data_IF_473861779396
#
_entry.id   IF_473861779396
#
_cell.length_a   1.000
_cell.length_b   1.000
_cell.length_c   1.000
_cell.angle_alpha   90.00
_cell.angle_beta   90.00
_cell.angle_gamma   90.00
#
_symmetry.space_group_name_H-M   'P 1'
#
loop_
_entity.id
_entity.type
_entity.pdbx_description
1 polymer ?
#
# COMPACT_ATOMS: atom_id res chain seq x y z
N UNK A 1 12.74 21.83 -8.45
CA UNK A 1 12.87 21.81 -7.54
C UNK A 1 13.87 21.47 -6.65
N UNK A 2 14.36 22.18 -5.47
CA UNK A 2 15.46 21.68 -4.71
C UNK A 2 14.70 20.62 -3.25
N UNK A 3 14.96 19.14 -3.09
CA UNK A 3 14.62 18.26 -1.96
C UNK A 3 15.78 18.40 -1.25
N UNK A 4 15.66 18.28 0.17
CA UNK A 4 16.47 18.38 1.27
C UNK A 4 15.91 17.13 1.75
N UNK A 5 16.47 16.20 2.34
CA UNK A 5 16.42 14.87 3.46
C UNK A 5 17.61 14.45 4.39
N UNK A 6 17.78 13.72 5.09
CA UNK A 6 18.48 13.29 5.75
C UNK A 6 18.62 11.89 5.35
N UNK A 7 20.33 11.44 5.33
CA UNK A 7 21.04 10.21 4.39
C UNK A 7 21.81 9.69 5.39
N UNK A 8 21.20 8.22 6.23
CA UNK A 8 22.45 7.75 7.56
C UNK A 8 22.69 8.87 7.98
N UNK A 9 21.75 10.33 8.36
CA UNK A 9 21.99 11.15 9.86
C UNK A 9 22.91 12.40 9.13
N UNK A 10 22.82 12.08 7.82
CA UNK A 10 23.98 13.85 7.32
C UNK A 10 22.46 14.40 6.71
N UNK A 11 22.71 15.53 6.22
CA UNK A 11 21.68 16.57 5.69
C UNK A 11 22.36 16.17 4.01
N UNK A 12 21.30 16.19 3.03
CA UNK A 12 21.63 15.83 2.01
C UNK A 12 20.49 16.95 1.33
N UNK A 13 21.11 18.07 -0.01
CA UNK A 13 20.57 18.57 -0.34
C UNK A 13 20.30 18.48 -2.34
N UNK A 14 19.95 18.05 -2.68
CA UNK A 14 19.67 17.58 -3.99
C UNK A 14 18.76 18.92 -4.79
N UNK A 15 19.52 19.85 -6.03
CA UNK A 15 18.99 21.19 -6.56
C UNK A 15 18.26 20.24 -7.53
N UNK A 16 17.24 20.20 -8.27
CA UNK A 16 16.49 19.99 -8.87
C UNK A 16 16.80 18.31 -9.86
N UNK A 17 16.68 17.31 -9.08
CA UNK A 17 16.66 15.78 -9.53
C UNK A 17 15.76 15.71 -10.23
N UNK A 18 16.45 14.70 -11.46
CA UNK A 18 15.10 14.40 -12.37
C UNK A 18 14.33 13.47 -11.39
N UNK A 19 13.03 13.87 -11.56
CA UNK A 19 11.37 13.62 -10.78
C UNK A 19 11.55 12.29 -10.75
N UNK A 20 11.69 11.61 -11.99
CA UNK A 20 11.43 9.81 -12.13
C UNK A 20 13.41 9.11 -11.68
N UNK A 21 14.23 9.99 -11.10
CA UNK A 21 15.23 8.94 -10.29
C UNK A 21 14.33 8.26 -9.42
N UNK A 22 14.90 6.70 -9.47
CA UNK A 22 14.84 6.29 -7.87
C UNK A 22 15.55 6.68 -7.13
N UNK A 23 15.07 5.95 -5.81
CA UNK A 23 16.32 5.92 -4.78
C UNK A 23 17.29 5.42 -5.02
N UNK A 24 17.02 4.41 -5.51
CA UNK A 24 17.71 2.80 -6.02
C UNK A 24 18.94 3.53 -6.64
N UNK A 25 18.85 3.87 -8.04
CA UNK A 25 19.46 4.42 -8.91
C UNK A 25 20.71 5.67 -8.15
N UNK A 26 20.08 6.62 -7.52
CA UNK A 26 20.64 7.63 -6.76
C UNK A 26 21.26 7.19 -5.81
N UNK A 27 21.35 5.86 -5.05
CA UNK A 27 22.31 5.69 -3.97
C UNK A 27 23.45 4.88 -4.43
N UNK A 28 23.12 4.10 -5.52
CA UNK A 28 24.36 3.53 -6.01
C UNK A 28 25.56 4.11 -6.82
N UNK A 29 24.44 4.90 -7.67
CA UNK A 29 25.41 5.43 -9.23
C UNK A 29 25.37 7.11 -8.79
N UNK A 30 24.97 7.38 -8.04
CA UNK A 30 25.34 8.97 -7.83
C UNK A 30 26.43 9.11 -6.37
N UNK A 31 25.92 8.25 -5.50
CA UNK A 31 26.73 8.15 -4.06
C UNK A 31 27.56 7.30 -3.84
N UNK A 32 27.37 6.08 -4.42
CA UNK A 32 28.36 5.12 -4.66
C UNK A 32 28.23 4.28 -3.45
N UNK A 33 26.87 4.35 -2.22
CA UNK A 33 26.47 3.66 -1.19
C UNK A 33 25.75 2.26 -2.22
N UNK A 34 26.72 1.22 -2.11
CA UNK A 34 26.49 -0.18 -3.09
C UNK A 34 25.65 -1.30 -1.88
N UNK A 35 25.51 -0.98 -0.78
CA UNK A 35 24.97 -2.06 0.06
C UNK A 35 23.34 -2.12 -0.26
N UNK A 36 22.34 -1.36 -0.57
CA UNK A 36 21.32 -1.42 -1.22
C UNK A 36 21.81 -2.05 -2.40
N UNK A 37 20.97 -3.35 -2.75
CA UNK A 37 20.96 -3.83 -3.76
C UNK A 37 19.78 -4.41 -4.44
N UNK A 38 19.77 -3.82 -6.03
CA UNK A 38 19.21 -4.55 -7.08
C UNK A 38 18.84 -6.07 -6.83
N UNK A 39 17.17 -6.72 -6.59
CA UNK A 39 17.37 -8.08 -6.98
C UNK A 39 16.08 -8.56 -8.18
N UNK A 40 15.27 -7.23 -8.40
CA UNK A 40 14.27 -7.07 -9.28
C UNK A 40 14.05 -6.06 -10.03
N UNK A 41 13.92 -4.75 -9.43
CA UNK A 41 13.45 -3.05 -9.60
C UNK A 41 12.10 -3.59 -9.74
N UNK A 42 11.52 -3.74 -9.04
CA UNK A 42 10.09 -4.20 -9.41
C UNK A 42 8.92 -4.48 -8.22
N UNK A 43 9.83 -3.94 -7.15
CA UNK A 43 9.05 -4.40 -5.25
C UNK A 43 8.83 -5.53 -5.00
N UNK A 44 8.97 -6.44 -5.86
CA UNK A 44 9.14 -7.94 -5.15
C UNK A 44 10.16 -8.32 -4.36
N UNK A 45 11.16 -8.57 -4.39
CA UNK A 45 12.26 -9.31 -3.53
C UNK A 45 12.63 -8.46 -2.62
N UNK A 46 12.47 -7.44 -1.95
CA UNK A 46 12.97 -6.37 -0.94
C UNK A 46 14.15 -6.46 -0.87
N UNK A 47 14.79 -6.66 -1.99
CA UNK A 47 16.77 -6.66 -1.55
C UNK A 47 16.89 -5.13 -1.52
N UNK A 48 15.93 -4.36 -2.01
CA UNK A 48 16.78 -2.47 -1.82
C UNK A 48 15.46 -2.10 -0.66
N UNK A 49 15.22 -3.19 0.10
CA UNK A 49 14.83 -2.21 1.39
C UNK A 49 15.63 -1.17 2.15
N UNK A 50 15.16 -0.02 2.37
CA UNK A 50 15.37 1.12 3.49
C UNK A 50 14.79 1.49 4.39
N UNK A 51 14.80 2.21 5.48
CA UNK A 51 14.00 2.43 6.64
C UNK A 51 13.68 4.30 6.10
N UNK A 52 12.69 4.60 6.18
CA UNK A 52 11.92 6.19 5.98
C UNK A 52 11.39 6.28 7.19
N UNK A 53 12.34 7.23 7.53
CA UNK A 53 10.98 7.88 8.80
C UNK A 53 10.62 9.02 8.64
N UNK A 54 9.47 9.63 8.89
CA UNK A 54 8.94 10.96 8.73
C UNK A 54 7.45 11.50 10.18
N UNK A 55 6.93 12.20 10.27
CA UNK A 55 6.40 12.05 11.15
C UNK A 55 5.07 11.16 11.73
N UNK A 56 5.19 10.26 10.73
CA UNK A 56 4.22 9.17 11.19
C UNK A 56 5.18 7.89 11.60
N UNK A 57 6.36 8.06 11.81
CA UNK A 57 7.15 6.75 12.21
C UNK A 57 8.19 6.43 11.46
N UNK A 58 8.61 5.19 11.72
CA UNK A 58 9.92 4.75 10.53
C UNK A 58 9.08 3.57 9.60
N UNK A 59 9.34 3.31 8.95
CA UNK A 59 8.69 2.39 7.51
C UNK A 59 9.81 1.98 6.58
N UNK A 60 9.63 0.33 6.69
CA UNK A 60 10.48 -0.23 5.32
C UNK A 60 9.89 0.18 3.93
N UNK A 61 10.68 0.29 3.36
CA UNK A 61 10.52 1.08 1.60
C UNK A 61 11.39 0.08 0.89
N UNK A 62 10.43 0.34 -0.12
CA UNK A 62 11.37 -0.51 -1.48
C UNK A 62 11.87 0.54 -2.46
N UNK A 63 13.16 0.84 -2.54
CA UNK A 63 14.09 1.98 -2.85
C UNK A 63 14.31 1.90 -4.34
N UNK A 64 14.20 0.68 -5.46
CA UNK A 64 14.14 0.63 -6.82
C UNK A 64 12.33 1.29 -7.10
N UNK A 65 11.26 1.59 -6.41
CA UNK A 65 9.84 1.75 -7.07
C UNK A 65 9.13 3.40 -5.67
N UNK A 66 10.88 3.74 -5.65
CA UNK A 66 10.91 5.68 -4.62
C UNK A 66 11.22 6.06 -5.37
N UNK A 67 10.64 7.42 -5.62
CA UNK A 67 11.56 8.67 -6.48
C UNK A 67 11.99 9.50 -5.49
N UNK A 68 13.05 10.09 -5.83
CA UNK A 68 13.48 10.69 -5.01
C UNK A 68 12.63 12.23 -4.28
N UNK A 69 12.16 13.02 -4.89
CA UNK A 69 10.52 13.66 -4.96
C UNK A 69 10.28 13.58 -3.31
N UNK A 70 9.79 12.12 -3.44
CA UNK A 70 8.80 11.71 -2.42
C UNK A 70 10.02 11.35 -0.91
N UNK A 71 11.02 11.76 -0.57
CA UNK A 71 11.98 12.36 0.38
C UNK A 71 11.68 13.10 0.77
N UNK A 72 11.93 14.25 0.09
CA UNK A 72 11.64 15.75 0.75
C UNK A 72 11.46 15.96 2.19
N UNK A 73 12.06 15.99 3.13
CA UNK A 73 11.71 16.18 4.82
C UNK A 73 11.80 15.16 5.22
N UNK A 74 12.23 14.21 4.71
CA UNK A 74 12.34 12.44 5.73
C UNK A 74 13.74 12.09 6.44
N UNK A 75 14.01 11.42 6.85
CA UNK A 75 15.04 10.67 7.41
C UNK A 75 15.12 9.39 6.69
N UNK A 76 16.19 8.69 5.81
CA UNK A 76 16.50 7.59 5.24
C UNK A 76 17.79 7.07 5.78
N UNK A 77 17.64 5.99 5.90
CA UNK A 77 18.40 4.47 6.54
C UNK A 77 18.91 3.88 5.82
N UNK A 78 19.55 3.23 5.05
CA UNK A 78 20.51 2.05 4.29
C UNK A 78 21.10 1.83 5.23
N UNK A 79 21.94 0.03 4.60
CA UNK A 79 21.93 -0.77 5.72
C UNK A 79 23.82 -0.32 5.84
N UNK A 80 24.54 0.50 5.11
CA UNK A 80 25.60 1.30 5.68
C UNK A 80 25.42 2.42 6.50
N UNK A 81 23.99 2.66 7.18
CA UNK A 81 24.10 3.31 8.43
C UNK A 81 23.42 3.04 9.57
N UNK A 82 22.93 1.46 9.11
CA UNK A 82 22.76 0.60 10.70
C UNK A 82 23.56 0.55 11.76
N UNK A 83 24.62 -0.31 11.12
CA UNK A 83 26.01 0.32 12.39
C UNK A 83 26.51 1.89 13.06
N UNK A 84 26.53 1.33 14.44
CA UNK A 84 26.79 3.20 15.02
C UNK A 84 28.26 3.43 14.78
N UNK A 85 28.66 4.65 14.57
CA UNK A 85 29.43 5.15 14.35
C UNK A 85 31.38 4.47 14.58
N UNK A 86 31.08 4.31 15.89
CA UNK A 86 32.36 3.36 16.38
C UNK A 86 32.32 1.86 15.76
N UNK A 87 31.44 1.36 14.84
CA UNK A 87 31.35 0.16 14.20
C UNK A 87 30.53 -0.70 14.81
N UNK A 88 29.83 -0.53 16.17
CA UNK A 88 29.19 -1.49 17.16
C UNK A 88 28.23 -1.60 15.96
N UNK A 89 27.82 -3.10 16.02
CA UNK A 89 26.86 -3.37 15.08
C UNK A 89 25.42 -3.35 15.88
N UNK A 90 24.20 -2.94 15.00
CA UNK A 90 22.92 -2.86 15.32
C UNK A 90 22.66 -4.93 15.75
N UNK A 91 21.64 -4.58 17.17
CA UNK A 91 21.59 -5.85 17.93
C UNK A 91 20.91 -7.34 16.48
N UNK A 92 19.98 -6.34 15.55
CA UNK A 92 19.71 -7.28 14.08
C UNK A 92 20.73 -7.68 13.59
N UNK A 93 22.10 -6.97 13.17
CA UNK A 93 23.15 -7.37 12.63
C UNK A 93 23.62 -8.16 13.43
N UNK A 94 23.81 -8.32 14.30
CA UNK A 94 24.58 -9.33 15.17
C UNK A 94 23.87 -10.34 15.45
N UNK A 95 22.80 -10.44 15.81
CA UNK A 95 21.84 -12.12 15.75
C UNK A 95 21.59 -12.83 14.19
N UNK A 96 21.87 -11.71 13.31
CA UNK A 96 21.85 -12.40 11.54
C UNK A 96 23.32 -13.01 11.45
N UNK A 97 24.50 -12.54 11.96
CA UNK A 97 25.75 -13.06 12.10
C UNK A 97 26.09 -14.17 13.03
N UNK A 98 25.54 -14.55 14.70
CA UNK A 98 25.48 -15.42 15.63
C UNK A 98 24.80 -16.70 14.80
N UNK A 99 22.90 -16.62 14.25
CA UNK A 99 22.59 -17.17 13.85
C UNK A 99 22.09 -17.42 12.71
N UNK A 100 23.29 -17.55 11.95
CA UNK A 100 23.53 -17.82 10.40
C UNK A 100 22.53 -17.44 9.62
N UNK A 101 21.80 -16.37 9.18
CA UNK A 101 20.53 -15.82 8.79
C UNK A 101 21.23 -15.68 7.67
N UNK A 102 22.47 -15.55 7.34
CA UNK A 102 22.73 -15.48 6.06
C UNK A 102 24.16 -16.47 5.35
N UNK A 103 23.70 -16.52 3.96
CA UNK A 103 24.36 -17.74 3.25
C UNK A 103 25.47 -16.92 1.95
N UNK A 104 24.84 -16.58 0.93
CA UNK A 104 25.11 -16.16 -0.44
C UNK A 104 25.14 -14.45 0.13
N UNK A 105 24.58 -13.85 0.98
CA UNK A 105 24.62 -12.38 1.73
C UNK A 105 23.96 -11.36 0.65
N UNK A 106 23.72 -11.76 -0.39
CA UNK A 106 23.00 -10.86 -1.68
C UNK A 106 21.14 -9.98 -0.94
N UNK A 107 21.00 -10.96 -0.26
CA UNK A 107 19.33 -10.76 0.28
C UNK A 107 19.25 -9.98 1.33
N UNK A 108 20.72 -10.32 2.31
CA UNK A 108 20.86 -9.91 3.80
C UNK A 108 20.69 -8.35 3.99
N UNK A 109 21.18 -7.18 3.39
CA UNK A 109 21.19 -5.98 3.54
C UNK A 109 19.34 -5.79 3.62
N UNK A 110 18.51 -6.31 2.74
CA UNK A 110 17.14 -6.42 2.60
C UNK A 110 16.69 -6.48 3.97
N UNK A 111 17.14 -7.65 4.24
CA UNK A 111 16.60 -8.32 5.48
C UNK A 111 16.95 -7.55 6.87
N UNK A 112 18.42 -7.16 6.74
CA UNK A 112 18.77 -6.17 8.09
C UNK A 112 17.75 -5.04 7.83
N UNK A 113 17.79 -4.41 7.21
CA UNK A 113 16.77 -3.14 6.60
C UNK A 113 15.22 -3.10 7.17
N UNK A 114 14.11 -3.92 6.72
CA UNK A 114 13.37 -4.31 7.23
C UNK A 114 13.21 -5.18 8.78
N UNK A 115 13.98 -5.78 9.87
CA UNK A 115 14.33 -6.12 10.85
C UNK A 115 14.68 -4.75 11.70
N UNK A 116 15.51 -3.87 10.99
CA UNK A 116 15.64 -2.88 11.79
C UNK A 116 14.45 -2.00 11.84
N UNK A 117 13.68 -1.93 10.95
CA UNK A 117 12.71 -1.44 10.87
C UNK A 117 11.23 -1.41 12.25
N UNK A 118 11.06 -2.72 11.87
CA UNK A 118 10.62 -3.83 12.97
C UNK A 118 11.08 -3.61 14.02
N UNK A 119 12.54 -3.67 14.78
CA UNK A 119 13.12 -3.76 15.81
C UNK A 119 12.32 -2.23 16.28
N UNK A 120 12.93 -1.31 15.57
CA UNK A 120 12.71 0.14 15.79
C UNK A 120 10.94 0.91 16.32
N UNK A 121 10.43 -0.23 15.34
CA UNK A 121 8.32 0.08 15.42
C UNK A 121 8.22 -0.97 17.15
N UNK A 122 9.36 -1.91 17.29
CA UNK A 122 8.64 -3.03 18.20
C UNK A 122 7.64 -4.03 18.05
N UNK A 123 7.69 -4.12 16.53
CA UNK A 123 7.02 -5.17 15.99
C UNK A 123 7.58 -6.62 15.55
N UNK A 124 6.70 -7.13 16.43
CA UNK A 124 7.06 -8.74 16.31
C UNK A 124 6.12 -10.13 15.58
N UNK A 125 5.25 -9.33 14.70
CA UNK A 125 4.88 -10.13 13.36
C UNK A 125 6.05 -10.74 12.43
N UNK A 126 6.72 -11.11 12.18
CA UNK A 126 8.28 -11.03 11.61
C UNK A 126 7.70 -11.70 10.03
N UNK A 127 6.63 -12.81 10.30
CA UNK A 127 6.10 -13.41 9.13
C UNK A 127 5.75 -12.19 8.04
N UNK A 128 4.79 -11.44 8.46
CA UNK A 128 3.96 -10.05 8.00
C UNK A 128 5.51 -9.09 7.41
N UNK A 129 5.94 -8.79 8.21
CA UNK A 129 6.95 -7.93 8.36
C UNK A 129 8.42 -8.28 7.44
N UNK A 130 8.63 -9.67 7.35
CA UNK A 130 9.50 -9.78 6.26
C UNK A 130 8.94 -10.74 4.63
N UNK A 131 7.58 -10.80 5.04
CA UNK A 131 7.48 -11.23 3.42
C UNK A 131 7.59 -10.71 2.51
N UNK A 132 7.81 -9.47 2.21
CA UNK A 132 8.53 -8.90 1.26
C UNK A 132 10.07 -9.18 0.49
N UNK A 133 10.64 -10.00 1.91
CA UNK A 133 12.55 -9.87 1.68
C UNK A 133 12.30 -11.47 1.02
N UNK A 134 12.89 -11.74 0.26
CA UNK A 134 12.73 -13.01 -0.88
C UNK A 134 14.50 -13.42 -0.38
N UNK A 135 14.17 -14.80 0.26
CA UNK A 135 15.74 -15.54 0.48
C UNK A 135 15.62 -16.72 -0.32
N UNK A 136 16.81 -17.26 -0.80
CA UNK A 136 16.86 -18.01 -2.11
C UNK A 136 17.81 -19.39 -1.47
N UNK A 137 18.65 -19.44 -0.31
CA UNK A 137 19.78 -19.69 0.52
C UNK A 137 19.13 -20.52 1.50
N UNK A 138 18.36 -19.51 2.31
CA UNK A 138 18.37 -19.79 3.95
C UNK A 138 17.64 -20.80 4.33
N UNK A 139 16.66 -20.80 3.81
CA UNK A 139 14.74 -21.58 4.10
C UNK A 139 14.08 -20.67 5.23
N UNK A 140 14.80 -19.74 5.12
CA UNK A 140 14.32 -18.48 6.64
C UNK A 140 14.27 -18.78 7.99
N UNK A 141 13.70 -20.09 7.82
CA UNK A 141 14.30 -20.19 9.83
C UNK A 141 15.37 -19.76 10.52
N UNK A 142 16.52 -19.41 9.76
CA UNK A 142 17.66 -18.93 10.48
C UNK A 142 17.79 -16.93 10.58
N UNK A 143 16.36 -16.74 9.74
CA UNK A 143 16.55 -14.81 9.81
C UNK A 143 15.22 -15.27 10.53
N UNK A 144 14.29 -15.71 10.92
CA UNK A 144 13.28 -15.80 11.91
C UNK A 144 14.12 -15.57 13.35
N UNK A 145 14.85 -16.92 13.58
CA UNK A 145 15.36 -16.74 14.50
C UNK A 145 16.08 -15.57 15.20
N UNK A 146 16.97 -14.83 14.26
CA UNK A 146 17.62 -14.03 14.10
C UNK A 146 16.94 -12.66 14.88
N UNK A 147 15.54 -12.47 13.91
CA UNK A 147 14.78 -11.59 14.57
C UNK A 147 14.03 -11.30 15.67
N UNK A 148 13.78 -12.69 16.18
CA UNK A 148 13.09 -13.02 17.42
C UNK A 148 14.59 -12.60 18.46
N UNK A 149 15.62 -13.24 18.34
CA UNK A 149 16.32 -12.74 19.19
C UNK A 149 16.71 -11.69 19.43
N UNK A 150 16.90 -10.41 18.64
CA UNK A 150 16.91 -9.22 18.40
C UNK A 150 15.61 -8.07 19.00
N UNK A 151 14.62 -8.52 19.09
CA UNK A 151 13.55 -8.31 19.96
C UNK A 151 13.76 -7.54 21.45
N UNK A 152 14.12 -8.56 22.40
CA UNK A 152 14.95 -7.50 23.94
C UNK A 152 15.97 -6.60 23.20
N UNK A 153 16.14 -5.91 22.58
CA UNK A 153 17.44 -5.20 22.87
C UNK A 153 17.11 -4.25 22.83
N UNK A 154 17.68 -3.09 23.39
CA UNK A 154 17.45 -1.47 23.00
C UNK A 154 17.86 -1.68 21.20
N UNK A 155 16.44 -0.58 21.32
CA UNK A 155 17.30 -0.31 20.03
C UNK A 155 18.63 1.34 19.73
N UNK A 156 18.97 0.88 19.07
CA UNK A 156 20.03 2.02 19.33
C UNK A 156 20.08 3.43 19.09
N UNK A 157 20.77 4.74 19.64
CA UNK A 157 20.22 6.04 19.79
C UNK A 157 20.31 6.62 18.49
N UNK A 158 21.37 6.17 17.51
CA UNK A 158 21.83 6.87 16.49
C UNK A 158 20.49 6.71 15.26
N UNK A 159 20.12 5.60 15.77
CA UNK A 159 18.45 5.32 15.19
C UNK A 159 17.27 5.88 15.34
N UNK A 160 17.29 5.79 16.57
CA UNK A 160 15.78 6.53 17.09
C UNK A 160 16.39 8.15 17.19
N UNK A 161 17.17 8.47 16.83
CA UNK A 161 17.37 10.30 16.49
C UNK A 161 16.82 10.44 15.06
N UNK A 162 16.65 9.34 13.90
CA UNK A 162 16.17 9.62 13.05
C UNK A 162 14.70 10.46 13.20
N UNK A 163 13.83 9.46 13.73
CA UNK A 163 12.59 10.46 14.30
C UNK A 163 12.81 12.19 14.86
N UNK A 164 13.58 12.16 15.20
CA UNK A 164 13.76 13.69 15.28
C UNK A 164 14.24 14.36 14.41
N UNK A 165 14.29 14.19 13.29
CA UNK A 165 14.39 15.07 12.30
C UNK A 165 13.20 15.01 11.56
N UNK A 166 12.47 16.33 11.88
CA UNK A 166 11.12 16.85 11.01
C UNK A 166 11.80 18.06 10.98
N UNK A 167 11.70 17.71 9.45
CA UNK A 167 12.20 19.01 8.49
C UNK A 167 10.34 20.14 8.73
N UNK A 168 10.60 20.81 10.04
CA UNK A 168 9.43 21.76 10.01
C UNK A 168 9.25 22.67 8.69
N UNK A 169 8.34 23.08 8.38
CA UNK A 169 7.92 23.78 7.27
C UNK A 169 8.51 24.83 7.94
N UNK A 170 9.60 25.39 7.86
CA UNK A 170 10.43 26.79 7.92
C UNK A 170 10.28 26.92 6.29
N UNK A 171 9.56 27.89 6.38
CA UNK A 171 9.94 28.98 5.27
C UNK A 171 11.27 29.79 6.14
N UNK A 172 11.99 29.27 5.64
CA UNK A 172 14.06 29.48 5.48
C UNK A 172 14.80 29.32 4.37
N UNK A 173 14.42 30.89 3.58
CA UNK A 173 15.04 31.86 3.77
C UNK A 173 16.31 31.91 4.65
N UNK A 174 17.76 31.64 4.17
CA UNK A 174 18.93 31.18 4.06
C UNK A 174 19.57 31.88 5.65
N UNK A 175 19.12 31.35 6.66
CA UNK A 175 19.71 31.92 7.87
C UNK A 175 21.18 31.95 7.87
N UNK A 176 21.59 33.41 7.68
CA UNK A 176 22.80 33.55 8.06
C UNK A 176 23.48 33.28 9.35
N UNK A 177 24.45 33.10 8.80
CA UNK A 177 26.06 33.51 9.57
C UNK A 177 27.39 33.95 9.05
N UNK A 178 26.72 34.95 8.77
CA UNK A 178 28.47 35.66 8.74
C UNK A 178 27.40 37.21 8.59
N UNK A 179 27.75 37.98 10.09
CA UNK A 179 27.89 38.54 10.15
C UNK A 179 27.24 40.84 9.54
N UNK A 180 25.93 40.07 8.67
CA UNK A 180 25.67 41.33 7.76
C UNK A 180 24.14 41.66 7.71
N UNK A 181 23.35 42.92 8.22
CA UNK A 181 22.66 43.31 8.24
C UNK A 181 21.00 42.99 7.12
N UNK A 182 20.03 42.31 7.35
CA UNK A 182 19.48 41.55 6.01
C UNK A 182 19.39 42.67 5.23
N UNK A 183 19.23 42.89 3.33
CA UNK A 183 18.85 43.44 2.87
C UNK A 183 17.35 43.51 2.56
N UNK A 184 17.14 44.58 2.70
CA UNK A 184 15.39 45.32 2.96
C UNK A 184 14.22 45.00 1.86
N UNK A 185 14.73 43.70 0.92
CA UNK A 185 14.21 43.48 0.06
C UNK A 185 13.93 42.22 -0.44
N UNK A 186 13.27 41.33 1.03
CA UNK A 186 12.94 39.76 0.10
C UNK A 186 11.68 39.80 -0.80
N UNK A 187 11.43 39.39 -2.01
CA UNK A 187 9.96 38.88 -2.14
C UNK A 187 9.04 37.91 -1.70
N UNK A 188 8.38 38.52 -1.75
CA UNK A 188 6.54 37.42 -1.07
C UNK A 188 7.49 35.84 -1.41
N UNK A 189 6.65 34.83 -0.40
CA UNK A 189 6.53 33.49 -0.70
C UNK A 189 7.01 32.77 -1.65
N UNK A 190 8.04 31.74 -1.74
CA UNK A 190 8.44 31.03 -3.03
C UNK A 190 6.71 30.34 -3.73
N UNK A 191 7.05 30.72 -5.12
CA UNK A 191 5.73 30.33 -5.74
C UNK A 191 5.60 28.45 -5.55
N UNK A 192 4.18 28.62 -5.37
CA UNK A 192 3.74 26.73 -4.47
C UNK A 192 4.52 25.76 -5.83
N UNK A 193 5.02 25.03 -4.97
CA UNK A 193 5.91 23.81 -5.86
C UNK A 193 4.28 22.67 -6.91
N UNK A 194 4.42 23.35 -8.06
CA UNK A 194 3.59 22.25 -9.13
C UNK A 194 4.01 21.06 -9.02
N UNK A 195 4.97 20.49 -8.46
CA UNK A 195 5.71 19.22 -8.12
C UNK A 195 5.16 18.83 -7.33
N UNK A 196 4.57 19.26 -6.33
CA UNK A 196 4.38 18.18 -4.68
C UNK A 196 3.73 19.22 -4.10
N UNK A 197 2.46 19.51 -4.40
CA UNK A 197 1.33 20.31 -3.75
C UNK A 197 1.36 19.82 -2.44
N UNK A 198 0.62 20.82 -1.21
CA UNK A 198 1.07 20.33 0.07
C UNK A 198 -0.36 20.18 0.56
N UNK A 199 -1.52 20.37 -0.24
CA UNK A 199 -2.89 20.51 0.49
C UNK A 199 -3.76 19.63 -0.85
N UNK A 200 -5.15 19.80 -0.62
CA UNK A 200 -6.13 19.09 -1.86
C UNK A 200 -6.11 20.27 -2.89
N UNK A 201 -6.68 21.44 -1.92
CA UNK A 201 -6.58 22.51 -2.70
C UNK A 201 -5.52 23.04 -3.58
N UNK A 202 -4.07 22.72 -3.42
CA UNK A 202 -3.10 22.91 -3.99
C UNK A 202 -3.43 22.05 -5.18
N UNK A 203 -3.35 20.80 -5.04
CA UNK A 203 -3.51 19.67 -6.05
C UNK A 203 -4.31 19.80 -6.63
N UNK A 204 -5.51 20.47 -6.90
CA UNK A 204 -7.25 20.41 -7.49
C UNK A 204 -7.11 21.86 -8.71
N UNK A 205 -6.33 22.93 -8.01
CA UNK A 205 -5.56 23.85 -8.89
C UNK A 205 -4.64 23.60 -10.27
N UNK A 206 -3.39 22.64 -9.14
CA UNK A 206 -2.64 22.43 -10.07
C UNK A 206 -2.86 21.27 -11.11
N UNK A 207 -3.54 20.27 -11.13
CA UNK A 207 -4.35 19.21 -12.01
C UNK A 207 -5.25 19.33 -12.88
N UNK A 208 -6.18 20.71 -12.58
CA UNK A 208 -6.89 21.51 -13.49
C UNK A 208 -6.19 21.74 -14.34
N UNK A 209 -5.00 22.46 -14.19
CA UNK A 209 -4.08 23.25 -14.92
C UNK A 209 -3.38 22.42 -16.15
N UNK A 210 -3.29 20.57 -15.57
CA UNK A 210 -1.95 20.19 -16.27
C UNK A 210 -2.72 18.91 -16.00
N UNK A 211 -3.93 18.57 -17.14
CA UNK A 211 -4.62 17.50 -16.98
C UNK A 211 -4.21 16.09 -17.28
N UNK A 212 -3.11 16.31 -18.10
CA UNK A 212 -2.46 15.17 -18.63
C UNK A 212 -1.73 14.81 -17.76
N UNK A 213 -1.11 15.20 -16.86
CA UNK A 213 0.13 15.40 -15.79
C UNK A 213 -0.15 14.09 -15.33
N UNK A 214 0.61 13.16 -15.07
CA UNK A 214 1.04 11.81 -14.58
C UNK A 214 0.82 11.87 -12.27
N UNK A 215 -0.53 11.74 -11.97
CA UNK A 215 -0.53 11.77 -10.47
C UNK A 215 0.41 10.68 -10.14
N UNK A 216 1.35 11.34 -8.65
CA UNK A 216 2.18 10.46 -8.43
C UNK A 216 1.93 9.87 -6.92
N UNK A 217 1.38 8.87 -6.13
CA UNK A 217 0.80 8.78 -4.81
C UNK A 217 2.09 7.96 -4.12
N UNK A 218 1.88 6.46 -4.30
CA UNK A 218 2.74 5.37 -3.53
C UNK A 218 4.01 5.27 -4.90
N UNK A 219 3.95 5.54 -5.62
CA UNK A 219 4.40 4.71 -7.15
C UNK A 219 4.79 3.54 -7.18
N UNK A 220 3.87 2.90 -6.46
CA UNK A 220 3.99 0.96 -6.89
C UNK A 220 3.67 0.26 -7.83
N UNK A 221 2.83 0.99 -8.53
CA UNK A 221 2.65 0.92 -9.81
C UNK A 221 3.30 1.96 -10.89
N UNK A 222 3.23 3.40 -10.57
CA UNK A 222 3.95 4.16 -12.12
C UNK A 222 5.32 3.50 -11.52
N UNK A 223 5.97 3.34 -10.82
CA UNK A 223 7.60 2.56 -10.82
C UNK A 223 7.92 1.98 -11.72
N UNK A 224 6.49 0.97 -11.72
CA UNK A 224 7.37 -0.11 -12.71
C UNK A 224 6.92 0.17 -14.59
N UNK A 225 6.43 1.32 -15.02
CA UNK A 225 6.31 2.53 -15.91
C UNK A 225 7.55 2.52 -16.35
N UNK A 226 8.53 3.08 -14.96
CA UNK A 226 9.52 3.34 -15.29
C UNK A 226 10.76 2.66 -15.55
N UNK A 227 10.38 1.37 -14.39
CA UNK A 227 12.04 0.72 -14.40
C UNK A 227 11.40 -0.49 -15.58
N UNK A 228 10.34 -1.10 -15.50
CA UNK A 228 10.08 -1.79 -16.51
C UNK A 228 9.48 -1.92 -17.79
N UNK A 229 8.49 -1.08 -18.03
CA UNK A 229 8.42 -0.15 -19.26
C UNK A 229 8.98 0.95 -20.07
N UNK A 230 10.09 1.19 -19.47
CA UNK A 230 11.46 2.52 -19.79
C UNK A 230 10.29 3.43 -20.01
N UNK A 231 9.36 3.93 -19.83
CA UNK A 231 8.53 4.75 -19.77
C UNK A 231 9.31 6.49 -19.14
N UNK A 232 9.57 7.01 -19.94
CA UNK A 232 9.63 8.74 -19.60
C UNK A 232 8.69 8.96 -19.31
N UNK A 233 8.50 10.01 -17.88
CA UNK A 233 7.39 10.71 -17.40
C UNK A 233 7.69 12.17 -17.34
N UNK A 234 7.64 13.03 -18.18
CA UNK A 234 8.13 14.14 -18.16
C UNK A 234 7.45 15.54 -17.43
N UNK A 235 5.87 15.30 -17.00
CA UNK A 235 5.28 15.42 -16.85
C UNK A 235 4.23 15.11 -15.38
N UNK A 236 4.45 15.33 -14.08
CA UNK A 236 4.13 14.65 -12.86
C UNK A 236 3.86 15.79 -11.52
N UNK A 237 3.16 14.99 -10.88
CA UNK A 237 2.92 15.21 -9.56
C UNK A 237 3.22 14.06 -8.56
N UNK A 238 3.36 14.55 -8.07
CA UNK A 238 3.55 14.32 -6.48
C UNK A 238 2.48 14.16 -5.07
N UNK A 239 1.49 13.35 -4.75
CA UNK A 239 0.50 13.66 -3.99
C UNK A 239 1.25 13.88 -2.41
N UNK A 240 2.35 13.20 -2.35
CA UNK A 240 3.32 12.81 -0.60
C UNK A 240 2.87 14.19 0.35
N UNK A 241 2.88 15.29 -0.40
CA UNK A 241 3.03 16.39 0.02
C UNK A 241 1.43 16.88 1.00
N UNK A 242 0.44 15.67 0.26
CA UNK A 242 -1.07 16.72 0.41
C UNK A 242 -1.18 15.55 1.71
N UNK A 243 -1.16 16.33 2.85
CA UNK A 243 -1.51 15.83 4.21
C UNK A 243 -2.87 15.89 4.56
N UNK A 244 -3.89 16.63 4.36
CA UNK A 244 -5.39 16.34 4.34
C UNK A 244 -6.01 15.50 3.70
N UNK A 245 -5.23 15.32 2.26
CA UNK A 245 -5.95 13.55 1.75
C UNK A 245 -5.66 12.47 2.58
N UNK A 246 -4.69 12.28 3.86
CA UNK A 246 -4.43 11.10 4.38
C UNK A 246 -5.24 10.65 5.79
N UNK A 247 -6.17 11.12 5.78
CA UNK A 247 -7.14 11.27 6.78
C UNK A 247 -8.08 9.98 6.43
N UNK A 248 -8.15 8.67 8.27
CA UNK A 248 -8.97 8.00 7.98
C UNK A 248 -10.31 8.60 9.71
N UNK A 249 -11.19 8.53 9.12
CA UNK A 249 -12.03 9.62 10.22
C UNK A 249 -13.42 7.91 10.31
N UNK A 250 -12.97 7.52 11.48
CA UNK A 250 -14.42 6.37 11.91
C UNK A 250 -15.35 7.76 12.92
N UNK A 251 -16.51 7.29 12.59
CA UNK A 251 -17.80 8.13 13.39
C UNK A 251 -18.87 6.69 13.36
N UNK A 252 -20.02 6.97 14.36
CA UNK A 252 -20.90 6.22 14.84
C UNK A 252 -21.64 5.75 13.27
N UNK A 253 -21.43 6.89 12.48
CA UNK A 253 -22.08 6.53 11.54
C UNK A 253 -21.68 6.13 9.81
N UNK A 254 -20.61 6.86 9.61
CA UNK A 254 -19.43 6.87 8.42
C UNK A 254 -17.83 6.21 8.99
N UNK A 255 -17.70 5.67 8.10
CA UNK A 255 -16.23 5.69 8.07
C UNK A 255 -15.40 6.13 6.58
N UNK A 256 -14.77 6.95 6.63
CA UNK A 256 -14.10 7.92 5.22
C UNK A 256 -12.78 7.61 5.48
N UNK A 257 -12.03 7.10 4.06
CA UNK A 257 -10.71 7.28 4.18
C UNK A 257 -10.47 7.82 2.92
N UNK A 258 -9.09 9.19 3.29
CA UNK A 258 -8.53 9.83 2.34
C UNK A 258 -7.65 8.90 1.39
N UNK A 259 -7.82 9.96 0.25
CA UNK A 259 -7.03 8.86 -1.18
C UNK A 259 -5.60 8.82 -0.96
N UNK A 260 -4.83 9.16 0.18
CA UNK A 260 -3.12 9.36 0.41
C UNK A 260 -3.44 8.72 1.56
N UNK A 261 -4.15 7.63 2.23
CA UNK A 261 -3.87 6.65 3.73
C UNK A 261 -3.48 5.39 2.90
N UNK A 262 -2.04 4.89 3.25
CA UNK A 262 -0.98 4.18 3.03
C UNK A 262 -2.23 2.98 3.56
N UNK A 263 -1.62 1.70 3.00
CA UNK A 263 -2.75 0.32 3.41
C UNK A 263 -2.43 -0.04 4.67
N UNK A 264 -1.12 -0.09 5.39
CA UNK A 264 -1.18 -0.26 6.99
C UNK A 264 -2.16 0.31 7.76
N UNK A 265 -1.79 1.78 7.25
CA UNK A 265 -2.89 2.63 8.49
C UNK A 265 -4.37 2.30 8.22
N UNK A 266 -5.09 1.77 6.47
CA UNK A 266 -5.88 1.33 6.32
C UNK A 266 -6.33 -0.08 7.02
N UNK A 267 -5.36 -1.00 7.10
CA UNK A 267 -5.33 -2.26 7.98
C UNK A 267 -5.74 -2.02 9.40
N UNK A 268 -5.05 -1.29 9.70
CA UNK A 268 -4.98 -0.90 11.68
C UNK A 268 -6.71 -0.53 11.39
N UNK A 269 -7.08 0.75 11.05
CA UNK A 269 -8.19 1.09 10.82
C UNK A 269 -9.39 0.36 10.22
N UNK A 270 -10.09 -0.45 9.76
CA UNK A 270 -10.50 -1.51 9.20
C UNK A 270 -10.53 -3.33 10.22
N UNK A 271 -9.89 -3.45 11.11
CA UNK A 271 -9.36 -4.47 11.91
C UNK A 271 -10.29 -4.59 13.02
N UNK A 272 -10.83 -3.30 13.78
CA UNK A 272 -11.66 -3.49 14.78
C UNK A 272 -13.54 -3.70 14.12
N UNK A 273 -13.47 -3.19 12.83
CA UNK A 273 -14.54 -2.87 12.11
C UNK A 273 -15.46 -4.50 11.43
N UNK A 274 -14.49 -5.09 10.29
CA UNK A 274 -14.23 -5.59 9.49
C UNK A 274 -12.72 -6.40 9.03
N UNK A 275 -12.75 -7.25 9.98
CA UNK A 275 -11.57 -8.23 10.47
C UNK A 275 -11.10 -9.06 9.78
N UNK A 276 -11.82 -9.53 8.24
CA UNK A 276 -11.88 -10.45 7.46
C UNK A 276 -11.04 -9.28 6.09
N UNK A 277 -11.29 -7.93 6.04
CA UNK A 277 -10.80 -7.12 5.24
C UNK A 277 -9.64 -6.62 5.72
N UNK A 278 -9.46 -6.57 6.72
CA UNK A 278 -8.23 -6.25 7.63
C UNK A 278 -7.20 -7.25 7.16
N UNK A 279 -7.69 -8.77 7.35
CA UNK A 279 -6.71 -10.12 7.13
C UNK A 279 -6.67 -9.93 5.62
N UNK A 280 -7.69 -9.52 4.88
CA UNK A 280 -6.71 -9.63 2.87
C UNK A 280 -5.77 -8.61 3.08
N UNK A 281 -6.19 -7.30 3.66
CA UNK A 281 -4.77 -6.32 3.53
C UNK A 281 -3.69 -6.71 3.75
N UNK A 282 -3.36 -7.77 4.74
CA UNK A 282 -2.31 -7.98 5.53
C UNK A 282 -1.91 -9.10 4.17
N UNK A 283 -2.37 -9.48 3.54
CA UNK A 283 -1.97 -10.17 1.75
C UNK A 283 -1.95 -9.24 1.28
N UNK A 284 -2.22 -7.69 1.04
CA UNK A 284 -2.27 -7.31 0.11
C UNK A 284 -0.31 -6.92 -0.15
N UNK A 285 -0.03 -6.99 -1.25
CA UNK A 285 1.59 -7.05 -1.64
C UNK A 285 2.35 -7.34 -0.30
N UNK A 286 3.77 -6.72 -0.07
CA UNK A 286 4.46 -6.54 1.30
C UNK A 286 4.10 -5.58 2.30
N UNK A 287 4.98 -5.63 3.02
CA UNK A 287 4.60 -4.55 4.32
C UNK A 287 5.63 -3.21 3.89
N UNK A 288 6.35 -3.88 2.81
CA UNK A 288 6.92 -2.70 2.33
C UNK A 288 5.93 -1.63 0.96
N UNK A 289 5.27 -2.51 0.36
CA UNK A 289 4.91 -1.95 -0.69
C UNK A 289 3.21 -1.22 0.23
N UNK A 290 3.21 -1.83 1.02
CA UNK A 290 1.76 -1.30 1.96
C UNK A 290 1.92 -0.21 2.33
N UNK A 291 3.18 0.12 3.38
CA UNK A 291 3.64 1.06 3.69
C UNK A 291 4.02 2.71 2.45
N UNK A 292 3.68 1.97 1.44
CA UNK A 292 3.77 3.13 0.74
C UNK A 292 2.45 3.39 -0.42
N UNK A 293 2.11 2.36 -0.69
CA UNK A 293 0.83 2.19 -1.57
C UNK A 293 -0.52 2.64 -0.84
N UNK A 294 -1.35 3.53 -1.90
CA UNK A 294 -2.53 4.53 -0.95
C UNK A 294 -3.55 4.03 -1.42
N UNK A 295 -4.65 3.77 -1.39
CA UNK A 295 -6.01 3.21 -1.07
C UNK A 295 -6.61 4.06 -2.25
N UNK A 296 -6.11 5.30 -2.89
CA UNK A 296 -6.91 6.39 -3.81
C UNK A 296 -6.02 5.88 -5.23
N UNK A 297 -3.86 5.55 -4.60
CA UNK A 297 -4.22 4.66 -5.92
C UNK A 297 -4.45 3.69 -6.30
N UNK A 298 -4.61 3.01 -5.60
CA UNK A 298 -5.62 1.28 -5.56
C UNK A 298 -6.43 1.16 -6.38
N UNK A 299 -7.38 2.43 -6.28
CA UNK A 299 -8.88 2.45 -6.52
C UNK A 299 -8.31 3.32 -8.62
N UNK A 300 -7.71 4.09 -8.14
CA UNK A 300 -7.73 5.03 -9.80
C UNK A 300 -6.51 4.31 -10.98
N UNK A 301 -5.89 3.37 -9.97
CA UNK A 301 -5.09 2.44 -11.30
C UNK A 301 -6.14 1.18 -11.77
N UNK A 302 -7.03 1.39 -11.68
CA UNK A 302 -8.88 0.93 -12.27
C UNK A 302 -8.16 -1.07 -12.44
N UNK A 303 -7.12 -1.69 -11.95
CA UNK A 303 -6.98 -2.65 -12.38
C UNK A 303 -8.11 -3.81 -11.55
N UNK A 304 -8.56 -4.81 -12.66
CA UNK A 304 -9.51 -5.98 -12.84
C UNK A 304 -9.36 -6.50 -11.46
N UNK A 305 -7.99 -6.94 -10.83
CA UNK A 305 -7.24 -7.45 -10.45
C UNK A 305 -6.69 -7.09 -8.71
N UNK A 306 -7.00 -5.38 -8.66
CA UNK A 306 -7.06 -4.67 -7.64
C UNK A 306 -7.75 -5.50 -6.39
N UNK A 307 -7.06 -5.41 -5.54
CA UNK A 307 -7.96 -6.52 -4.26
C UNK A 307 -8.85 -5.32 -3.23
N UNK A 308 -8.91 -4.22 -2.97
CA UNK A 308 -9.58 -3.45 -2.37
C UNK A 308 -11.07 -2.60 -3.20
N UNK A 309 -10.90 -2.46 -4.06
CA UNK A 309 -12.32 -2.14 -5.06
C UNK A 309 -13.43 -3.75 -4.81
N UNK A 310 -13.59 -4.69 -4.66
CA UNK A 310 -14.19 -6.32 -4.27
C UNK A 310 -14.92 -5.65 -3.34
N UNK A 311 -13.97 -5.51 -1.84
CA UNK A 311 -14.05 -5.42 -0.96
C UNK A 311 -14.64 -4.27 -0.74
N UNK A 312 -14.43 -2.78 -0.79
CA UNK A 312 -15.10 -1.54 -0.84
C UNK A 312 -16.51 -1.78 -2.06
N UNK A 313 -16.96 -2.75 -2.68
CA UNK A 313 -17.99 -2.52 -3.27
C UNK A 313 -18.99 -3.72 -2.60
N UNK A 314 -18.63 -4.25 -1.57
CA UNK A 314 -19.41 -5.16 -1.02
C UNK A 314 -19.37 -4.71 0.21
N UNK A 315 -19.29 -3.70 0.49
CA UNK A 315 -19.41 -2.34 1.28
C UNK A 315 -19.97 -1.77 0.92
N UNK A 316 -20.46 -1.18 -0.14
CA UNK A 316 -21.83 -0.46 -1.11
C UNK A 316 -21.21 0.69 -0.79
N UNK A 317 -19.68 1.07 -0.77
CA UNK A 317 -19.15 2.25 -0.81
C UNK A 317 -19.10 3.29 -1.55
N UNK A 318 -19.20 4.77 -1.07
CA UNK A 318 -19.00 5.68 -2.16
C UNK A 318 -17.66 5.85 -2.56
N UNK A 319 -17.19 6.48 -3.84
CA UNK A 319 -15.88 7.18 -4.54
C UNK A 319 -16.57 8.94 -4.09
N UNK A 320 -15.48 9.70 -4.11
CA UNK A 320 -15.37 11.08 -3.78
C UNK A 320 -14.15 11.15 -4.80
N UNK A 321 -15.14 12.18 -5.64
CA UNK A 321 -13.58 12.81 -7.06
C UNK A 321 -13.90 14.18 -6.52
N UNK A 322 -12.70 14.77 -7.09
CA UNK A 322 -12.30 16.30 -7.14
C UNK A 322 -12.22 16.79 -8.56
N UNK A 323 -12.22 17.64 -9.00
CA UNK A 323 -11.90 18.52 -10.45
C UNK A 323 -12.45 20.32 -9.91
N UNK A 324 -10.84 20.39 -9.57
CA UNK A 324 -10.99 22.04 -9.30
C UNK A 324 -11.90 22.63 -7.77
N UNK A 325 -12.59 23.30 -8.05
CA UNK A 325 -13.68 23.20 -6.52
C UNK A 325 -14.89 22.58 -6.67
N UNK A 326 -14.98 21.50 -7.62
CA UNK A 326 -16.09 21.23 -8.11
C UNK A 326 -15.94 19.46 -7.64
N UNK A 327 -16.65 19.06 -6.78
CA UNK A 327 -17.12 17.68 -6.38
C UNK A 327 -17.80 16.48 -6.34
N UNK A 328 -17.35 15.79 -6.48
CA UNK A 328 -18.50 14.52 -7.09
C UNK A 328 -18.68 13.05 -6.41
N UNK A 329 -19.71 12.47 -6.17
CA UNK A 329 -19.74 11.16 -5.29
C UNK A 329 -20.57 10.30 -6.30
N UNK A 330 -19.92 9.28 -6.25
CA UNK A 330 -20.36 7.97 -7.11
C UNK A 330 -20.50 6.59 -6.67
N UNK A 331 -21.33 5.62 -6.65
CA UNK A 331 -20.77 4.31 -5.96
C UNK A 331 -19.75 4.14 -6.62
N UNK A 332 -18.85 3.12 -5.30
CA UNK A 332 -17.18 2.80 -5.98
C UNK A 332 -17.55 2.19 -7.61
N UNK A 333 -18.62 0.98 -7.78
CA UNK A 333 -18.82 -0.17 -8.37
C UNK A 333 -19.07 0.73 -9.90
N UNK A 334 -19.43 1.89 -9.69
CA UNK A 334 -19.55 2.56 -11.29
C UNK A 334 -18.56 3.48 -11.68
N UNK A 335 -17.18 3.68 -11.35
CA UNK A 335 -16.18 4.17 -10.83
C UNK A 335 -15.41 3.21 -12.43
N UNK A 336 -15.46 1.85 -12.81
CA UNK A 336 -14.66 0.90 -13.56
C UNK A 336 -16.04 0.34 -14.72
N UNK A 337 -15.51 1.46 -16.03
CA UNK A 337 -16.45 1.50 -16.99
C UNK A 337 -15.82 0.36 -17.75
N UNK A 338 -14.71 0.27 -17.67
CA UNK A 338 -13.98 -1.34 -18.79
C UNK A 338 -12.56 -1.61 -18.38
N UNK A 339 -11.41 -2.18 -19.18
CA UNK A 339 -10.38 -2.44 -18.53
C UNK A 339 -9.73 -1.83 -19.38
N UNK A 340 -9.06 -1.11 -18.30
CA UNK A 340 -7.97 0.37 -18.61
C UNK A 340 -8.90 1.55 -18.50
N UNK A 341 -10.40 1.23 -18.27
CA UNK A 341 -11.31 2.81 -18.45
C UNK A 341 -12.48 2.83 -17.50
N UNK A 342 -11.79 4.33 -16.75
CA UNK A 342 -12.28 4.95 -15.45
C UNK A 342 -13.49 6.18 -15.44
N UNK A 343 -14.65 5.92 -14.97
CA UNK A 343 -15.14 6.96 -14.71
C UNK A 343 -14.41 8.37 -14.03
N UNK A 344 -13.41 9.04 -14.91
CA UNK A 344 -12.80 10.10 -14.64
C UNK A 344 -12.12 11.27 -15.72
N UNK A 345 -12.81 12.39 -15.73
CA UNK A 345 -12.64 13.28 -16.02
C UNK A 345 -11.14 14.09 -15.69
N UNK A 346 -10.61 14.32 -17.32
CA UNK A 346 -9.57 15.28 -17.25
C UNK A 346 -9.19 15.96 -15.84
N UNK A 347 -7.96 16.27 -15.47
CA UNK A 347 -7.96 17.20 -14.04
C UNK A 347 -8.66 16.86 -12.61
N UNK A 348 -9.45 15.33 -13.13
CA UNK A 348 -10.36 14.84 -11.91
C UNK A 348 -9.57 13.76 -11.17
N UNK A 349 -9.35 13.93 -9.67
CA UNK A 349 -8.78 12.68 -8.88
C UNK A 349 -9.69 12.46 -7.94
N UNK A 350 -9.26 11.09 -7.32
CA UNK A 350 -9.81 10.25 -5.94
C UNK A 350 -9.06 11.14 -4.94
N UNK A 351 -10.29 11.45 -4.05
CA UNK A 351 -10.14 12.41 -2.64
C UNK A 351 -10.10 11.61 -1.56
N UNK A 352 -11.34 10.63 -1.79
CA UNK A 352 -11.53 9.76 -0.63
C UNK A 352 -12.65 8.36 -1.73
N UNK A 353 -12.32 7.67 -0.39
CA UNK A 353 -13.68 6.97 -0.81
C UNK A 353 -14.42 6.67 1.05
N UNK A 354 -15.74 6.25 1.14
CA UNK A 354 -16.54 5.88 2.26
C UNK A 354 -17.67 5.09 2.16
N UNK A 355 -17.91 4.65 3.41
CA UNK A 355 -19.39 3.79 3.23
C UNK A 355 -19.54 3.83 4.65
N UNK A 356 -21.16 3.30 5.07
CA UNK A 356 -21.92 3.35 6.12
C UNK A 356 -21.51 2.42 7.24
N UNK A 357 -21.76 2.37 8.73
CA UNK A 357 -21.35 1.86 9.73
C UNK A 357 -22.09 1.32 9.39
N UNK A 358 -21.94 -0.90 9.56
CA UNK A 358 -22.88 -1.50 9.58
C UNK A 358 -22.29 -2.80 10.51
N UNK A 359 -23.47 -3.72 10.88
CA UNK A 359 -22.61 -4.91 11.74
C UNK A 359 -22.01 -5.73 10.38
N UNK A 360 -20.40 -6.46 11.04
CA UNK A 360 -19.75 -6.91 10.38
C UNK A 360 -20.16 -8.37 9.83
N UNK A 361 -21.00 -8.34 8.56
CA UNK A 361 -21.31 -9.60 7.35
C UNK A 361 -20.16 -9.68 6.48
N UNK A 362 -19.15 -9.17 6.25
CA UNK A 362 -17.94 -8.63 5.02
C UNK A 362 -17.06 -9.96 5.52
N UNK A 363 -16.98 -10.68 4.52
CA UNK A 363 -15.99 -11.76 4.50
C UNK A 363 -15.33 -11.60 2.94
N UNK A 364 -13.31 -11.34 3.19
CA UNK A 364 -12.64 -11.10 1.77
C UNK A 364 -11.90 -12.36 2.06
N UNK A 365 -12.26 -12.85 0.63
CA UNK A 365 -11.23 -14.15 0.41
C UNK A 365 -10.48 -14.26 -0.78
N UNK A 366 -8.68 -14.00 -0.68
CA UNK A 366 -7.70 -13.85 -1.43
C UNK A 366 -7.24 -14.97 -2.09
N UNK A 367 -7.04 -15.61 -3.08
CA UNK A 367 -7.44 -16.91 -3.46
C UNK A 367 -6.11 -16.49 -5.04
N UNK A 368 -4.59 -17.22 -4.20
CA UNK A 368 -3.75 -16.55 -5.24
C UNK A 368 -2.26 -18.31 -4.83
N UNK A 369 -1.15 -18.39 -5.96
CA UNK A 369 -0.62 -19.36 -5.91
C UNK A 369 0.21 -19.40 -4.63
N UNK A 370 0.18 -18.59 -4.32
CA UNK A 370 1.13 -17.98 -3.06
C UNK A 370 0.56 -17.24 -1.74
N UNK A 371 0.65 -17.44 -0.29
CA UNK A 371 -0.34 -17.01 0.61
C UNK A 371 -0.33 -15.60 0.42
N UNK A 372 0.79 -14.84 0.94
CA UNK A 372 1.64 -13.66 1.10
C UNK A 372 2.59 -12.82 0.02
N UNK A 373 2.38 -11.60 -0.31
CA UNK A 373 3.03 -11.06 -1.08
C UNK A 373 2.72 -11.55 -2.77
N UNK A 374 1.59 -11.88 -3.10
CA UNK A 374 1.19 -12.59 -4.40
C UNK A 374 -0.25 -12.25 -5.26
N UNK A 375 -0.29 -11.91 -6.48
CA UNK A 375 -1.65 -11.28 -7.18
C UNK A 375 -2.72 -12.49 -6.78
N UNK A 376 -3.71 -11.70 -6.56
CA UNK A 376 -5.16 -13.06 -6.49
C UNK A 376 -5.25 -13.16 -7.95
N UNK A 377 -5.62 -14.31 -8.25
CA UNK A 377 -6.42 -14.85 -9.05
C UNK A 377 -7.88 -14.87 -9.19
N UNK A 378 -8.36 -14.92 -7.93
CA UNK A 378 -9.67 -14.61 -7.65
C UNK A 378 -9.42 -13.58 -6.46
N UNK A 379 -10.47 -13.27 -6.45
CA UNK A 379 -10.96 -11.84 -4.75
C UNK A 379 -12.35 -12.05 -4.99
N UNK A 380 -13.12 -12.73 -3.74
CA UNK A 380 -14.45 -12.85 -3.83
C UNK A 380 -14.37 -11.63 -2.48
N UNK A 381 -15.86 -11.09 -2.44
CA UNK A 381 -15.67 -9.87 -1.31
C UNK A 381 -17.49 -10.18 -0.88
N UNK A 382 -17.66 -11.09 0.06
CA UNK A 382 -19.44 -11.14 0.21
C UNK A 382 -19.94 -10.70 2.29
N UNK A 383 -21.31 -10.00 0.99
CA UNK A 383 -21.73 -8.87 2.84
C UNK A 383 -23.57 -9.28 2.10
N UNK A 384 -23.50 -10.26 3.23
CA UNK A 384 -24.85 -10.52 3.17
C UNK A 384 -25.60 -10.19 4.58
N UNK A 385 -26.88 -9.87 4.64
CA UNK A 385 -28.06 -9.40 5.37
C UNK A 385 -28.85 -10.27 5.96
N UNK A 386 -28.85 -11.13 6.90
CA UNK A 386 -30.02 -12.40 7.34
C UNK A 386 -31.02 -11.49 8.43
N UNK A 387 -31.97 -12.00 8.31
CA UNK A 387 -32.97 -11.14 9.27
C UNK A 387 -34.32 -12.53 9.38
N UNK A 388 -34.43 -12.78 10.65
CA UNK A 388 -35.30 -13.81 10.81
C UNK A 388 -34.79 -15.22 9.90
N UNK A 389 -33.72 -15.56 9.69
CA UNK A 389 -33.41 -17.00 8.74
C UNK A 389 -33.52 -16.28 7.20
N UNK A 390 -33.98 -15.42 6.72
CA UNK A 390 -34.38 -15.11 5.28
C UNK A 390 -33.19 -14.05 4.96
N UNK A 391 -32.49 -14.02 3.70
CA UNK A 391 -31.45 -12.70 2.69
C UNK A 391 -32.16 -11.91 2.26
N UNK A 392 -32.14 -10.67 3.18
CA UNK A 392 -33.08 -9.62 2.93
C UNK A 392 -31.96 -8.66 2.16
N UNK A 393 -30.77 -8.53 1.67
CA UNK A 393 -29.84 -7.86 1.36
C UNK A 393 -28.88 -8.56 1.14
N UNK A 394 -27.66 -8.65 -0.82
CA UNK A 394 -26.74 -9.30 -0.96
C UNK A 394 -26.22 -8.10 -1.32
N UNK A 395 -24.22 -7.97 -0.79
CA UNK A 395 -23.45 -7.21 -2.38
C UNK A 395 -22.32 -8.26 -2.43
N UNK A 396 -21.83 -8.88 -3.03
CA UNK A 396 -20.94 -9.87 -3.51
C UNK A 396 -20.56 -9.52 -4.80
N UNK A 397 -18.89 -9.10 -4.74
CA UNK A 397 -18.34 -8.83 -5.80
C UNK A 397 -17.26 -9.03 -5.97
N UNK A 398 -16.56 -9.08 -6.93
CA UNK A 398 -15.45 -10.45 -7.52
C UNK A 398 -14.26 -9.09 -8.34
N UNK A 399 -13.31 -9.22 -7.66
CA UNK A 399 -12.09 -8.99 -8.30
C UNK A 399 -10.89 -10.51 -9.19
N UNK A 400 -10.60 -10.21 -10.66
CA UNK A 400 -9.95 -11.29 -11.35
C UNK A 400 -11.19 -11.91 -12.21
N UNK A 401 -12.50 -11.78 -12.28
CA UNK A 401 -13.55 -12.62 -12.68
C UNK A 401 -13.93 -12.14 -14.07
N UNK A 402 -13.58 -10.80 -14.47
CA UNK A 402 -13.92 -9.42 -15.26
C UNK A 402 -12.99 -8.68 -15.29
N UNK A 403 -13.51 -7.91 -16.67
CA UNK A 403 -12.65 -6.47 -17.18
C UNK A 403 -12.25 -5.95 -15.95
N UNK A 404 -13.27 -5.57 -15.19
CA UNK A 404 -13.44 -4.38 -14.03
C UNK A 404 -14.05 -5.17 -12.90
N UNK A 405 -13.40 -4.42 -11.53
CA UNK A 405 -14.25 -5.49 -10.00
C UNK A 405 -15.91 -5.40 -10.47
N UNK A 406 -16.41 -6.48 -10.32
CA UNK A 406 -17.98 -6.02 -10.59
C UNK A 406 -18.42 -7.08 -9.48
N UNK A 407 -19.65 -6.35 -9.56
CA UNK A 407 -21.10 -7.47 -8.29
C UNK A 407 -21.49 -8.57 -9.03
N UNK A 408 -21.83 -9.60 -8.43
CA UNK A 408 -22.84 -10.64 -8.80
C UNK A 408 -24.03 -10.71 -8.67
N UNK A 409 -24.87 -9.74 -9.72
CA UNK A 409 -25.99 -9.40 -9.23
C UNK A 409 -26.60 -10.75 -9.76
N UNK A 410 -26.62 -11.78 -10.44
CA UNK A 410 -27.30 -13.02 -10.91
C UNK A 410 -27.38 -13.76 -9.62
N UNK A 411 -26.07 -14.01 -9.29
CA UNK A 411 -26.00 -14.98 -7.71
C UNK A 411 -26.73 -13.97 -6.20
N UNK A 412 -26.38 -12.38 -6.48
CA UNK A 412 -27.41 -11.62 -5.36
C UNK A 412 -28.75 -11.58 -5.53
N UNK A 413 -29.35 -11.85 -6.85
CA UNK A 413 -31.04 -12.60 -7.37
C UNK A 413 -31.27 -13.69 -6.91
N UNK A 414 -30.11 -14.33 -6.69
CA UNK A 414 -30.86 -16.08 -6.65
C UNK A 414 -30.88 -15.93 -5.01
N UNK A 415 -30.06 -15.24 -4.19
CA UNK A 415 -30.20 -15.47 -2.84
C UNK A 415 -31.44 -14.62 -2.19
N UNK A 416 -31.64 -13.13 -2.41
CA UNK A 416 -32.58 -11.99 -2.03
C UNK A 416 -33.88 -12.77 -1.79
N UNK A 417 -34.26 -13.15 -0.38
CA UNK A 417 -35.96 -13.43 -0.18
C UNK A 417 -35.77 -14.92 -0.22
N UNK A 418 -34.85 -15.22 -0.17
CA UNK A 418 -34.68 -17.16 -0.12
C UNK A 418 -34.42 -17.14 1.49
N UNK A 419 -34.78 -18.41 2.05
CA UNK A 419 -34.01 -18.90 3.54
C UNK A 419 -32.55 -18.41 3.84
N UNK A 420 -32.04 -18.74 4.60
CA UNK A 420 -30.28 -19.33 4.26
C UNK A 420 -29.51 -20.50 4.78
N UNK A 421 -29.84 -20.89 3.96
CA UNK A 421 -29.62 -22.74 3.79
C UNK A 421 -29.00 -23.21 3.09
N UNK A 422 -28.40 -24.33 3.21
CA UNK A 422 -27.63 -25.04 2.06
C UNK A 422 -27.76 -25.48 0.61
N UNK A 423 -29.34 -25.75 0.56
CA UNK A 423 -29.98 -25.80 -0.12
C UNK A 423 -30.03 -24.43 -1.02
N UNK A 424 -30.46 -23.55 -0.17
CA UNK A 424 -30.32 -22.19 -1.18
C UNK A 424 -28.88 -21.93 -1.72
N UNK A 425 -27.50 -22.30 -1.15
CA UNK A 425 -26.97 -21.70 -1.43
C UNK A 425 -25.98 -22.79 -2.35
N UNK A 426 -25.99 -23.52 -2.34
CA UNK A 426 -26.37 -25.09 -3.54
C UNK A 426 -27.14 -24.41 -5.03
N UNK A 427 -28.13 -24.06 -4.87
CA UNK A 427 -29.01 -23.38 -6.23
C UNK A 427 -28.39 -22.24 -6.39
N UNK A 428 -27.93 -21.47 -5.91
CA UNK A 428 -27.15 -19.86 -6.37
C UNK A 428 -25.70 -20.19 -7.32
N UNK A 429 -25.30 -21.27 -6.92
CA UNK A 429 -23.93 -21.65 -7.48
C UNK A 429 -24.09 -20.98 -9.31
N UNK A 430 -24.90 -21.80 -9.71
CA UNK A 430 -25.20 -21.50 -11.02
C UNK A 430 -25.31 -20.65 -11.32
N UNK A 431 -26.01 -19.60 -10.50
CA UNK A 431 -25.90 -17.77 -11.27
C UNK A 431 -24.82 -17.25 -11.63
N UNK A 432 -23.46 -17.71 -11.19
CA UNK A 432 -22.34 -17.42 -11.33
C UNK A 432 -22.10 -17.46 -12.77
N UNK A 433 -22.32 -18.44 -13.50
CA UNK A 433 -22.37 -18.42 -15.07
C UNK A 433 -22.94 -17.31 -15.84
N UNK A 434 -23.81 -16.55 -15.39
CA UNK A 434 -24.46 -15.62 -15.64
C UNK A 434 -23.42 -14.32 -15.61
N UNK A 435 -23.10 -14.36 -14.34
CA UNK A 435 -22.20 -13.33 -13.96
C UNK A 435 -21.07 -12.57 -14.68
N UNK A 436 -19.97 -13.85 -14.58
CA UNK A 436 -18.70 -14.46 -15.13
C UNK A 436 -18.25 -15.05 -16.28
N UNK A 437 -17.29 -14.78 -17.40
CA UNK A 437 -16.74 -15.81 -17.82
C UNK A 437 -15.43 -15.49 -17.70
N UNK A 438 -14.77 -15.91 -16.71
CA UNK A 438 -13.06 -15.59 -16.49
C UNK A 438 -12.10 -16.00 -17.78
N UNK A 439 -11.15 -15.69 -17.46
CA UNK A 439 -9.86 -15.55 -18.84
C UNK A 439 -8.98 -17.00 -17.56
N UNK A 440 -7.97 -17.36 -18.80
CA UNK A 440 -7.19 -18.23 -18.19
C UNK A 440 -6.03 -17.49 -18.22
N UNK A 441 -5.06 -17.61 -17.57
CA UNK A 441 -3.95 -16.87 -17.89
C UNK A 441 -2.32 -17.68 -17.00
N UNK A 442 -1.21 -17.56 -16.99
CA UNK A 442 -0.40 -18.04 -15.83
C UNK A 442 -0.84 -18.33 -14.48
N UNK A 443 -1.52 -17.06 -13.80
CA UNK A 443 -2.30 -17.64 -12.48
C UNK A 443 -3.30 -18.73 -11.95
N UNK A 444 -4.17 -18.92 -13.29
CA UNK A 444 -5.20 -19.85 -12.93
C UNK A 444 -6.10 -19.59 -14.03
N UNK A 445 -6.54 -20.69 -14.45
CA UNK A 445 -7.66 -21.61 -15.95
C UNK A 445 -8.82 -21.14 -15.17
N UNK A 446 -9.88 -20.64 -16.25
CA UNK A 446 -10.94 -19.80 -16.20
C UNK A 446 -11.98 -20.95 -15.44
N UNK A 447 -11.57 -21.96 -15.87
CA UNK A 447 -12.57 -23.42 -15.20
C UNK A 447 -12.33 -23.11 -13.21
N UNK A 448 -10.76 -22.94 -13.37
CA UNK A 448 -10.33 -23.35 -11.78
C UNK A 448 -11.02 -21.77 -11.14
N UNK A 449 -11.27 -20.55 -11.93
CA UNK A 449 -11.49 -19.21 -11.03
C UNK A 449 -12.74 -19.65 -11.54
N UNK A 450 -13.37 -19.96 -11.92
CA UNK A 450 -15.61 -20.11 -11.63
C UNK A 450 -15.45 -21.02 -10.70
N UNK A 451 -15.32 -22.27 -11.08
CA UNK A 451 -15.15 -23.24 -9.59
C UNK A 451 -15.10 -22.83 -8.22
N UNK A 452 -13.86 -21.74 -7.69
CA UNK A 452 -13.44 -21.36 -6.67
C UNK A 452 -14.32 -20.41 -6.17
N UNK A 453 -14.72 -19.40 -7.11
CA UNK A 453 -15.62 -18.15 -7.01
C UNK A 453 -17.10 -19.09 -6.38
N UNK A 454 -17.49 -19.79 -6.67
CA UNK A 454 -19.04 -20.81 -6.75
C UNK A 454 -18.10 -21.34 -5.11
N UNK A 455 -17.00 -21.79 -4.62
CA UNK A 455 -16.52 -22.16 -3.49
C UNK A 455 -17.04 -21.57 -2.31
N UNK A 456 -16.36 -20.02 -2.45
CA UNK A 456 -15.71 -19.25 -1.73
C UNK A 456 -17.52 -18.65 -1.47
N UNK A 457 -18.71 -19.03 -2.08
CA UNK A 457 -19.80 -18.70 -1.86
C UNK A 457 -20.39 -19.66 -0.52
N UNK A 458 -20.01 -21.01 -0.67
CA UNK A 458 -20.24 -21.69 0.47
C UNK A 458 -19.40 -22.12 1.65
N UNK A 459 -18.09 -21.61 1.08
CA UNK A 459 -17.10 -21.07 2.39
C UNK A 459 -17.54 -19.77 3.23
N UNK A 460 -18.08 -18.91 2.78
CA UNK A 460 -18.77 -18.00 2.71
C UNK A 460 -20.08 -17.97 4.13
N UNK A 461 -20.81 -19.06 3.37
CA UNK A 461 -22.36 -19.51 4.55
C UNK A 461 -21.32 -20.29 5.59
N UNK A 462 -20.58 -21.07 5.43
CA UNK A 462 -20.23 -22.18 6.83
C UNK A 462 -19.27 -21.07 8.12
N UNK A 463 -18.66 -19.97 6.96
CA UNK A 463 -18.12 -19.17 8.42
C UNK A 463 -19.61 -17.89 8.62
N UNK A 464 -20.38 -17.65 8.26
CA UNK A 464 -21.52 -17.21 8.59
C UNK A 464 -22.59 -17.56 9.68
N UNK A 465 -22.34 -19.14 9.74
CA UNK A 465 -22.68 -20.14 10.63
C UNK A 465 -21.90 -20.72 11.55
N UNK A 466 -20.54 -20.07 12.19
CA UNK A 466 -20.00 -20.67 12.85
C UNK A 466 -18.65 -21.18 12.91
N UNK A 467 -18.91 -22.10 11.52
CA UNK A 467 -17.56 -23.33 11.52
C UNK A 467 -16.82 -22.33 9.93
N UNK A 468 -15.92 -22.15 10.93
CA UNK A 468 -14.48 -21.27 9.82
C UNK A 468 -13.66 -21.77 9.54
N UNK A 469 -13.54 -22.33 8.38
CA UNK A 469 -12.52 -22.95 7.45
C UNK A 469 -11.89 -22.19 6.99
N UNK A 470 -10.53 -22.10 7.18
CA UNK A 470 -9.37 -21.23 7.35
C UNK A 470 -8.14 -21.84 7.74
N UNK A 471 -7.16 -22.44 6.56
CA UNK A 471 -6.48 -22.64 6.60
C UNK A 471 -5.07 -22.22 7.30
N UNK A 472 -4.94 -20.96 7.32
CA UNK A 472 -3.91 -20.09 7.88
C UNK A 472 -4.01 -19.81 9.86
N UNK A 473 -5.75 -20.65 10.05
CA UNK A 473 -5.88 -20.74 11.23
C UNK A 473 -5.52 -21.64 11.99
N UNK A 474 -5.05 -22.95 11.28
CA UNK A 474 -4.88 -24.11 11.84
C UNK A 474 -3.65 -23.78 12.70
N UNK A 475 -3.71 -24.29 13.82
CA UNK A 475 -2.55 -24.10 15.03
C UNK A 475 -1.72 -25.86 14.47
N UNK A 476 -0.52 -25.12 14.64
CA UNK A 476 0.67 -26.41 14.77
C UNK A 476 0.64 -26.84 15.98
#
# INVERSE_FOLDING_TARGET
>A
MTITFHLNGEEVSLPEPQPTTTLLDWLREDRGLTGTKEGCNEGDCGACTVMVTDQSGARALNACILFLPQLHGKSIRTVEGVAHPDGTLHPVQQAMVDLHGSQCGFCTPGFIMSMVTAHTNGAIDHDDQLAGNLCRCTGYAPITRAAEAAQGAPVPEHIRQDSSFIFSEISRGEVADRGAEPPSDIPVAAPPSTLRPRSSDELAATYAARPDATLIAGATDVGLWVTKQLRDLDDVIFLDGCTDLKGITISETEVRIGAMADMNRVRAALEPLHASYAEMIRRYASQQVRAAATIGGNIANGSPIGDNPPALIALRATLHLRHADTRRAIPLQDFFIDYGKQDRAPGEFVEAVSFARQPDSLRVYKLSKRFDQDISAVLGAFNVTVVNGSVTAAAIAFGGMAAIPKRAAHVESALIGQPWTDATIKAAKAAFDQDFTPMSDMRASAAYRLDCARNMLTRYFTDLNGASEHVLEVGL
#
